data_IF_812263599249
#
_entry.id   IF_812263599249
#
_cell.length_a   1.000
_cell.length_b   1.000
_cell.length_c   1.000
_cell.angle_alpha   90.00
_cell.angle_beta   90.00
_cell.angle_gamma   90.00
#
_symmetry.space_group_name_H-M   'P 1'
#
loop_
_entity.id
_entity.type
_entity.pdbx_description
1 polymer ?
#
# COMPACT_ATOMS: atom_id res chain seq x y z
N UNK A 1 36.84 -42.30 -43.00
CA UNK A 1 35.52 -42.09 -42.73
C UNK A 1 34.14 -41.31 -44.13
N UNK A 2 33.62 -41.92 -44.13
CA UNK A 2 32.35 -41.11 -45.61
C UNK A 2 32.03 -39.80 -45.05
N UNK A 3 32.16 -39.15 -45.94
CA UNK A 3 31.37 -37.82 -45.75
C UNK A 3 30.00 -38.08 -45.28
N UNK A 4 29.16 -38.95 -45.78
CA UNK A 4 27.83 -39.34 -44.64
C UNK A 4 27.96 -40.12 -43.81
N UNK A 5 29.45 -40.41 -42.97
CA UNK A 5 29.43 -40.16 -41.56
C UNK A 5 29.21 -39.04 -40.99
N UNK A 6 29.89 -37.87 -41.51
CA UNK A 6 30.13 -36.79 -40.78
C UNK A 6 28.83 -36.20 -41.12
N UNK A 7 28.31 -36.23 -42.34
CA UNK A 7 26.70 -35.30 -41.97
C UNK A 7 25.97 -35.71 -40.85
N UNK A 8 25.91 -36.93 -40.91
CA UNK A 8 25.20 -37.78 -40.04
C UNK A 8 25.32 -37.68 -38.39
N UNK A 9 26.60 -37.58 -37.73
CA UNK A 9 27.10 -37.01 -37.30
C UNK A 9 26.86 -35.38 -36.46
N UNK A 10 26.90 -34.39 -37.93
CA UNK A 10 26.40 -33.65 -37.37
C UNK A 10 24.71 -32.84 -37.29
N UNK A 11 24.10 -33.62 -37.73
CA UNK A 11 22.57 -33.70 -37.76
C UNK A 11 22.19 -34.24 -36.70
N UNK A 12 22.51 -35.88 -35.93
CA UNK A 12 22.69 -36.40 -34.83
C UNK A 12 22.91 -34.81 -33.64
N UNK A 13 24.34 -34.65 -33.68
CA UNK A 13 24.37 -33.27 -32.63
C UNK A 13 23.47 -31.98 -32.50
N UNK A 14 23.37 -31.69 -34.00
CA UNK A 14 22.12 -30.91 -33.61
C UNK A 14 20.88 -30.99 -33.29
N UNK A 15 20.62 -31.86 -33.82
CA UNK A 15 19.22 -32.63 -32.72
C UNK A 15 19.34 -32.67 -31.24
N UNK A 16 20.21 -32.86 -30.77
CA UNK A 16 20.61 -32.95 -29.55
C UNK A 16 20.73 -31.79 -28.92
N UNK A 17 21.15 -30.37 -29.40
CA UNK A 17 21.41 -29.26 -29.18
C UNK A 17 20.12 -28.36 -29.05
N UNK A 18 19.20 -29.31 -30.15
CA UNK A 18 17.64 -28.50 -30.37
C UNK A 18 17.27 -29.02 -29.07
N UNK A 19 16.76 -30.15 -28.87
CA UNK A 19 16.48 -30.97 -27.97
C UNK A 19 16.61 -30.74 -26.33
N UNK A 20 18.34 -30.48 -26.23
CA UNK A 20 18.56 -30.00 -24.79
C UNK A 20 18.51 -27.99 -24.71
N UNK A 21 17.85 -27.70 -25.79
CA UNK A 21 17.54 -26.30 -26.01
C UNK A 21 16.03 -26.08 -25.34
N UNK A 22 15.35 -27.25 -25.99
CA UNK A 22 13.74 -27.33 -26.15
C UNK A 22 13.26 -27.89 -24.30
N UNK A 23 14.23 -28.79 -24.07
CA UNK A 23 14.05 -29.36 -22.56
C UNK A 23 14.26 -28.14 -21.43
N UNK A 24 15.31 -27.55 -21.70
CA UNK A 24 15.96 -26.24 -20.65
C UNK A 24 14.71 -25.13 -21.74
N UNK A 25 13.90 -24.82 -21.98
CA UNK A 25 13.30 -23.99 -22.29
C UNK A 25 11.66 -24.45 -21.49
N UNK A 26 11.54 -25.72 -21.39
CA UNK A 26 10.41 -26.37 -20.80
C UNK A 26 10.70 -26.65 -19.25
N UNK A 27 11.52 -26.55 -18.66
CA UNK A 27 12.24 -26.52 -17.51
C UNK A 27 12.22 -25.13 -16.61
N UNK A 28 11.33 -24.19 -17.52
CA UNK A 28 11.51 -22.76 -16.88
C UNK A 28 10.58 -22.84 -15.58
N UNK A 29 10.99 -22.93 -13.90
CA UNK A 29 10.00 -22.85 -12.93
C UNK A 29 9.28 -21.45 -13.08
N UNK A 30 7.77 -21.55 -12.71
CA UNK A 30 7.41 -20.36 -12.41
C UNK A 30 7.93 -20.03 -11.00
N UNK A 31 8.15 -18.76 -11.34
CA UNK A 31 9.03 -18.12 -9.87
C UNK A 31 8.18 -17.18 -8.81
N UNK A 32 8.02 -17.37 -7.46
CA UNK A 32 6.90 -15.73 -7.09
C UNK A 32 8.20 -14.71 -6.84
N UNK A 33 7.57 -13.62 -7.01
CA UNK A 33 8.19 -12.08 -7.47
C UNK A 33 7.54 -11.31 -6.16
N UNK A 34 8.01 -10.99 -4.95
CA UNK A 34 7.42 -9.71 -4.76
C UNK A 34 8.27 -8.29 -4.62
N UNK A 35 7.52 -7.32 -4.75
CA UNK A 35 7.61 -5.87 -5.89
C UNK A 35 7.26 -5.25 -4.54
N UNK A 36 8.22 -3.98 -4.23
CA UNK A 36 7.90 -2.67 -3.63
C UNK A 36 7.45 -1.75 -4.38
N UNK A 37 6.88 -1.06 -4.22
CA UNK A 37 6.37 0.23 -5.22
C UNK A 37 6.05 1.25 -4.31
N UNK A 38 6.53 2.94 -5.31
CA UNK A 38 6.15 3.86 -4.80
C UNK A 38 5.12 4.89 -5.96
N UNK A 39 4.18 5.46 -6.09
CA UNK A 39 3.50 6.03 -6.78
C UNK A 39 2.92 7.38 -6.24
N UNK A 40 2.43 8.01 -7.30
CA UNK A 40 1.67 9.30 -6.98
C UNK A 40 0.44 8.97 -7.38
N UNK A 41 -0.68 8.81 -6.52
CA UNK A 41 -1.79 8.20 -6.42
C UNK A 41 -3.00 9.64 -7.49
N UNK A 42 -2.38 10.43 -7.70
CA UNK A 42 -3.69 11.52 -7.91
C UNK A 42 -4.28 11.35 -9.17
N UNK A 43 -3.93 11.06 -10.07
CA UNK A 43 -4.84 11.07 -10.91
C UNK A 43 -5.18 9.72 -11.53
N UNK A 44 -5.19 8.83 -10.38
CA UNK A 44 -5.26 7.31 -11.02
C UNK A 44 -6.67 7.11 -9.98
N UNK A 45 -7.60 6.06 -10.17
CA UNK A 45 -9.11 5.48 -9.83
C UNK A 45 -8.67 4.77 -8.46
N UNK A 46 -7.49 5.18 -7.67
CA UNK A 46 -6.67 4.04 -6.69
C UNK A 46 -6.05 3.13 -6.86
N UNK A 47 -5.85 1.91 -6.38
CA UNK A 47 -5.10 1.18 -6.77
C UNK A 47 -5.91 -0.20 -7.36
N UNK A 48 -7.32 -0.32 -6.64
CA UNK A 48 -7.62 -1.55 -7.51
C UNK A 48 -7.99 -1.65 -8.87
N UNK A 49 -7.59 -2.52 -9.87
CA UNK A 49 -8.29 -2.94 -11.29
C UNK A 49 -10.00 -2.92 -11.11
N UNK A 50 -10.44 -2.04 -11.61
CA UNK A 50 -12.14 -1.90 -12.01
C UNK A 50 -12.38 -1.70 -13.67
N UNK A 51 -13.86 -1.86 -13.69
CA UNK A 51 -14.39 -1.46 -15.11
C UNK A 51 -13.97 0.15 -15.34
N UNK A 52 -13.49 0.19 -16.63
CA UNK A 52 -12.76 1.67 -17.29
C UNK A 52 -11.02 1.56 -16.71
N UNK A 53 -11.01 0.54 -16.35
CA UNK A 53 -9.56 1.02 -16.05
C UNK A 53 -8.76 1.72 -15.06
N UNK A 54 -7.70 2.75 -15.54
CA UNK A 54 -7.26 3.78 -14.68
C UNK A 54 -6.57 3.39 -13.24
N UNK A 55 -6.11 2.51 -12.82
CA UNK A 55 -6.18 2.34 -11.44
C UNK A 55 -4.44 1.66 -11.51
N UNK A 56 -3.69 1.97 -10.52
CA UNK A 56 -2.46 1.56 -10.19
C UNK A 56 -2.01 0.06 -11.01
N UNK A 57 -2.79 -1.00 -10.55
CA UNK A 57 -2.95 -2.06 -10.67
C UNK A 57 -2.82 -2.78 -12.40
N UNK A 58 -3.79 -1.87 -12.65
CA UNK A 58 -3.99 -2.06 -14.36
C UNK A 58 -2.97 -1.50 -15.37
N UNK A 59 -2.01 -0.01 -14.45
CA UNK A 59 -0.86 0.23 -14.87
C UNK A 59 0.26 -0.78 -14.98
N UNK A 60 0.42 -1.19 -13.71
CA UNK A 60 1.31 -2.28 -13.68
C UNK A 60 1.38 -3.89 -14.18
N UNK A 61 -0.06 -4.35 -14.45
CA UNK A 61 -0.37 -5.27 -14.95
C UNK A 61 -0.24 -4.97 -16.51
N UNK A 62 -0.27 -3.84 -17.03
CA UNK A 62 -0.28 -3.68 -18.44
C UNK A 62 1.36 -4.14 -18.87
N UNK A 63 2.11 -3.22 -17.91
CA UNK A 63 3.69 -3.23 -17.97
C UNK A 63 4.24 -4.38 -18.54
N UNK A 64 4.01 -4.87 -17.00
CA UNK A 64 4.52 -6.63 -16.74
C UNK A 64 3.95 -7.48 -18.17
N UNK A 65 2.96 -7.34 -18.51
CA UNK A 65 2.12 -8.16 -19.66
C UNK A 65 2.88 -7.91 -20.86
N UNK A 66 3.37 -6.95 -21.25
CA UNK A 66 4.07 -6.28 -22.40
C UNK A 66 5.84 -6.71 -22.26
N UNK A 67 6.48 -6.91 -21.01
CA UNK A 67 7.40 -7.62 -20.55
C UNK A 67 7.67 -8.82 -20.58
N UNK A 68 6.26 -9.89 -20.16
CA UNK A 68 6.34 -10.97 -20.05
C UNK A 68 5.87 -11.50 -21.27
N UNK A 69 5.44 -10.99 -21.86
CA UNK A 69 4.80 -11.19 -23.18
C UNK A 69 3.16 -11.88 -23.26
N UNK A 70 2.89 -11.68 -21.93
CA UNK A 70 1.55 -12.51 -21.65
C UNK A 70 1.03 -11.92 -20.48
N UNK A 71 -0.65 -11.64 -20.65
CA UNK A 71 -1.27 -10.91 -19.74
C UNK A 71 -0.78 -11.93 -18.02
N UNK A 72 -0.93 -11.16 -17.04
CA UNK A 72 0.03 -11.28 -16.32
C UNK A 72 -0.86 -10.12 -14.52
N UNK A 73 -1.40 -10.88 -14.24
CA UNK A 73 -2.27 -10.50 -12.72
C UNK A 73 -1.26 -10.49 -11.48
N UNK A 74 -1.48 -9.38 -10.67
CA UNK A 74 -0.48 -8.70 -9.46
C UNK A 74 -1.51 -9.03 -8.67
N UNK A 75 -1.13 -9.16 -7.17
CA UNK A 75 -1.81 -9.18 -6.28
C UNK A 75 -1.52 -8.33 -4.69
N UNK A 76 -1.92 -7.42 -4.78
CA UNK A 76 -1.38 -6.08 -3.78
C UNK A 76 -1.68 -6.57 -2.21
N UNK A 77 -0.98 -5.99 -1.22
CA UNK A 77 -0.65 -6.30 -0.14
C UNK A 77 -2.08 -5.26 0.39
N UNK A 78 -2.63 -4.20 0.10
CA UNK A 78 -4.34 -3.70 0.33
C UNK A 78 -4.99 -2.59 -0.70
N UNK A 79 -5.93 -2.10 -0.51
CA UNK A 79 -5.80 -1.36 -1.57
C UNK A 79 -6.02 0.23 -1.13
N UNK A 80 -5.11 1.33 -1.68
CA UNK A 80 -5.32 2.68 -1.62
C UNK A 80 -6.78 3.10 -2.26
N UNK A 81 -7.14 4.47 -1.60
CA UNK A 81 -8.60 4.61 -2.20
C UNK A 81 -7.76 6.04 -3.59
N UNK A 82 -8.91 6.26 -4.28
CA UNK A 82 -8.41 7.49 -5.38
C UNK A 82 -7.62 8.32 -4.71
N UNK A 83 -6.63 9.01 -5.00
CA UNK A 83 -5.60 10.03 -4.81
C UNK A 83 -4.65 9.66 -3.77
N UNK A 84 -5.15 8.72 -3.11
CA UNK A 84 -4.04 8.34 -1.84
C UNK A 84 -2.93 7.31 -2.63
N UNK A 85 -1.21 8.01 -2.18
CA UNK A 85 0.20 7.82 -2.58
C UNK A 85 0.71 6.89 -1.97
N UNK A 86 1.83 6.34 -2.63
CA UNK A 86 2.57 5.11 -1.99
C UNK A 86 3.82 5.25 -1.92
N UNK A 87 4.81 5.38 -0.45
CA UNK A 87 5.99 5.40 -0.83
C UNK A 87 6.74 4.01 -0.89
N UNK A 88 5.73 2.72 -0.28
CA UNK A 88 6.09 1.17 -0.18
C UNK A 88 4.69 0.26 -0.20
N UNK A 89 3.95 0.29 -1.23
CA UNK A 89 2.86 -0.18 -1.57
C UNK A 89 3.76 -1.85 -2.08
N UNK A 90 3.24 -3.12 -1.62
CA UNK A 90 3.70 -4.18 -1.74
C UNK A 90 3.08 -5.05 -2.70
N UNK A 91 3.28 -5.69 -3.88
CA UNK A 91 2.46 -6.61 -4.28
C UNK A 91 3.11 -8.00 -4.72
N UNK A 92 2.73 -8.84 -4.84
CA UNK A 92 3.26 -10.12 -5.99
C UNK A 92 3.00 -10.63 -6.69
N UNK A 93 3.80 -11.01 -7.70
CA UNK A 93 2.76 -11.88 -9.16
C UNK A 93 3.93 -13.14 -9.26
N UNK A 94 3.35 -14.45 -10.02
CA UNK A 94 3.77 -15.12 -10.64
C UNK A 94 4.37 -15.27 -11.78
N UNK A 95 5.78 -15.43 -12.17
CA UNK A 95 6.41 -15.63 -13.93
C UNK A 95 7.32 -16.58 -13.91
N UNK A 96 7.54 -16.94 -15.44
CA UNK A 96 8.67 -17.66 -15.71
C UNK A 96 9.65 -16.28 -16.17
N UNK A 97 11.00 -15.91 -15.77
CA UNK A 97 11.47 -14.99 -15.82
C UNK A 97 12.87 -15.59 -15.56
N UNK A 98 14.02 -15.44 -17.08
CA UNK A 98 15.16 -15.94 -16.88
C UNK A 98 16.41 -15.34 -16.75
N UNK A 99 15.86 -14.28 -16.14
CA UNK A 99 17.08 -12.95 -15.49
C UNK A 99 16.96 -12.66 -14.57
N UNK A 100 17.89 -11.63 -13.74
CA UNK A 100 17.67 -11.82 -11.50
C UNK A 100 16.76 -10.80 -11.62
N UNK A 101 16.09 -11.01 -10.59
CA UNK A 101 15.38 -9.85 -9.77
C UNK A 101 15.15 -8.38 -10.07
N UNK A 102 16.49 -8.16 -10.09
CA UNK A 102 17.09 -6.71 -10.28
C UNK A 102 17.24 -6.10 -12.00
N UNK A 103 16.88 -6.91 -12.53
CA UNK A 103 16.76 -6.93 -14.29
C UNK A 103 14.97 -6.65 -14.39
N UNK A 104 14.12 -7.46 -13.41
CA UNK A 104 13.07 -7.44 -13.42
C UNK A 104 12.33 -5.88 -13.02
N UNK A 105 13.20 -5.51 -12.22
CA UNK A 105 13.34 -4.00 -11.48
C UNK A 105 13.35 -2.80 -12.65
N UNK A 106 14.46 -2.87 -13.03
CA UNK A 106 14.77 -1.85 -14.13
C UNK A 106 13.72 -2.43 -15.14
N UNK A 107 13.53 -3.17 -16.05
CA UNK A 107 12.15 -3.37 -16.93
C UNK A 107 11.42 -2.73 -16.54
N UNK A 108 10.45 -3.10 -15.46
CA UNK A 108 9.25 -2.33 -14.83
C UNK A 108 9.67 -0.81 -14.72
N UNK A 109 10.74 -0.14 -14.11
CA UNK A 109 11.20 1.31 -14.50
C UNK A 109 11.57 1.68 -15.49
N UNK A 110 11.91 1.02 -17.02
CA UNK A 110 11.65 1.29 -18.09
C UNK A 110 10.81 2.17 -18.38
N UNK A 111 11.48 3.08 -19.17
CA UNK A 111 10.18 4.38 -20.30
C UNK A 111 10.50 5.39 -18.68
N UNK A 112 10.30 6.31 -19.18
CA UNK A 112 9.65 7.86 -18.76
C UNK A 112 8.49 7.36 -17.36
N UNK A 113 8.25 6.77 -16.38
CA UNK A 113 7.66 6.55 -15.37
C UNK A 113 8.15 7.42 -14.47
N UNK A 114 7.29 8.57 -14.26
CA UNK A 114 7.59 9.33 -13.08
C UNK A 114 6.49 9.43 -11.69
N UNK A 115 5.11 8.82 -12.31
CA UNK A 115 4.71 8.91 -11.38
C UNK A 115 4.17 7.35 -10.60
N UNK A 116 4.62 5.88 -10.88
CA UNK A 116 4.98 4.59 -10.65
C UNK A 116 6.23 4.17 -10.90
N UNK A 117 6.67 4.01 -9.46
CA UNK A 117 8.15 3.03 -9.89
C UNK A 117 7.98 2.15 -8.89
N UNK A 118 8.42 1.00 -9.18
CA UNK A 118 8.97 -0.35 -8.77
C UNK A 118 10.76 0.52 -7.48
N UNK A 119 10.57 -0.03 -6.66
CA UNK A 119 11.92 0.50 -6.00
C UNK A 119 12.69 -0.93 -5.54
N UNK A 120 11.76 -2.15 -5.34
CA UNK A 120 12.63 -3.45 -5.75
C UNK A 120 12.03 -4.72 -5.80
N UNK A 121 12.66 -5.52 -6.35
CA UNK A 121 11.77 -6.79 -7.02
C UNK A 121 12.56 -7.83 -6.31
N UNK A 122 12.35 -8.84 -5.64
CA UNK A 122 12.83 -9.98 -4.52
C UNK A 122 12.20 -11.43 -4.80
N UNK A 123 12.89 -12.38 -4.95
CA UNK A 123 12.07 -13.74 -5.45
C UNK A 123 11.65 -14.44 -4.16
N UNK A 124 10.85 -14.91 -3.77
CA UNK A 124 10.16 -15.19 -2.40
C UNK A 124 9.39 -16.55 -2.67
N UNK A 125 9.47 -17.66 -1.43
CA UNK A 125 8.94 -18.40 -1.11
C UNK A 125 7.75 -18.74 -2.02
N UNK A 126 6.84 -19.42 -2.21
CA UNK A 126 4.97 -19.99 -3.04
C UNK A 126 4.29 -19.31 -1.80
N UNK A 127 4.80 -19.85 -0.74
CA UNK A 127 4.32 -18.88 0.53
C UNK A 127 3.50 -18.00 0.97
N UNK A 128 4.31 -16.93 0.22
CA UNK A 128 4.65 -16.07 0.36
C UNK A 128 3.07 -15.18 -0.49
N UNK A 129 2.77 -14.90 0.51
CA UNK A 129 1.07 -13.84 -0.34
C UNK A 129 1.26 -12.29 0.44
N UNK A 130 1.61 -11.41 -0.95
CA UNK A 130 1.13 -10.35 -0.65
C UNK A 130 0.00 -9.41 0.46
N UNK A 131 -1.00 -9.98 0.59
CA UNK A 131 -2.11 -9.76 1.34
C UNK A 131 -2.36 -10.31 2.83
N UNK A 132 -2.00 -11.79 2.74
CA UNK A 132 -2.03 -12.49 3.66
C UNK A 132 -1.45 -12.69 4.77
N UNK A 133 0.18 -12.20 3.89
CA UNK A 133 1.48 -12.38 4.89
C UNK A 133 1.79 -11.11 5.62
N UNK A 134 0.63 -10.27 5.75
CA UNK A 134 1.01 -9.01 6.31
C UNK A 134 0.60 -8.83 7.76
N UNK A 135 1.67 -8.52 8.47
CA UNK A 135 1.42 -7.95 9.91
C UNK A 135 0.95 -6.82 10.26
N UNK A 136 1.90 -6.03 9.85
CA UNK A 136 0.78 -4.42 9.83
C UNK A 136 1.60 -3.55 8.64
N UNK A 137 0.84 -2.33 9.12
CA UNK A 137 1.14 -1.25 7.70
C UNK A 137 1.55 0.00 8.70
N UNK A 138 2.10 1.43 7.96
CA UNK A 138 2.55 2.36 8.69
C UNK A 138 1.98 3.23 7.15
N UNK A 139 1.37 4.11 7.55
CA UNK A 139 0.55 5.44 6.97
C UNK A 139 1.03 6.70 7.37
N UNK A 140 1.37 7.62 6.52
CA UNK A 140 1.82 9.08 6.72
C UNK A 140 0.99 9.84 6.37
N UNK A 141 -0.07 10.76 7.03
CA UNK A 141 -0.56 11.70 6.96
C UNK A 141 -0.31 13.08 7.02
N UNK A 142 -0.32 14.24 5.70
CA UNK A 142 0.03 15.44 5.84
C UNK A 142 -1.05 16.63 5.72
N UNK A 143 -0.34 17.76 6.79
CA UNK A 143 -1.43 18.64 6.96
C UNK A 143 -0.24 19.94 6.81
N UNK A 144 -0.78 20.53 6.00
CA UNK A 144 -0.36 22.52 5.52
C UNK A 144 -1.54 23.40 6.31
N UNK A 145 -1.21 23.84 7.76
CA UNK A 145 -1.41 24.62 8.89
C UNK A 145 -2.18 25.76 7.78
N UNK A 146 -1.83 26.58 6.57
CA UNK A 146 -2.05 27.27 6.10
C UNK A 146 -2.81 26.80 5.00
N UNK A 147 -2.28 27.55 3.50
CA UNK A 147 -2.30 26.87 2.16
C UNK A 147 -1.26 26.20 1.53
N UNK A 148 -1.18 25.46 1.18
CA UNK A 148 0.19 24.66 0.84
C UNK A 148 0.44 25.23 -0.49
N UNK A 149 1.70 25.18 -0.78
CA UNK A 149 2.41 25.34 -2.16
C UNK A 149 2.26 24.73 -3.26
N UNK A 150 1.95 25.17 -4.31
CA UNK A 150 1.33 24.52 -5.23
C UNK A 150 1.84 23.32 -5.62
N UNK A 151 2.98 23.06 -5.71
CA UNK A 151 3.94 21.85 -5.43
C UNK A 151 3.66 20.77 -4.58
N UNK A 152 2.97 21.19 -3.58
CA UNK A 152 2.66 20.44 -2.42
C UNK A 152 1.38 20.03 -2.07
N UNK A 153 0.47 21.19 -2.99
CA UNK A 153 -0.82 20.45 -2.70
C UNK A 153 -1.47 19.47 -3.04
N UNK A 154 -0.74 18.27 -4.11
CA UNK A 154 -1.21 17.35 -4.80
C UNK A 154 -0.62 16.29 -3.33
N UNK A 155 -0.18 16.36 -1.91
CA UNK A 155 0.75 15.69 -1.11
C UNK A 155 0.21 15.95 0.14
N UNK A 156 -0.59 17.11 0.04
CA UNK A 156 -0.80 18.04 1.77
C UNK A 156 -2.56 18.04 2.03
N UNK A 157 -3.28 17.82 2.77
CA UNK A 157 -4.47 18.80 2.91
C UNK A 157 -4.01 19.91 3.72
N UNK A 158 -4.65 20.99 2.84
CA UNK A 158 -3.91 22.42 3.05
C UNK A 158 -5.89 22.71 4.17
N UNK A 159 -5.32 23.11 5.40
CA UNK A 159 -6.48 24.19 6.42
C UNK A 159 -6.68 25.46 6.41
N UNK A 160 -6.13 25.83 5.30
CA UNK A 160 -6.18 27.41 5.16
C UNK A 160 -5.87 27.95 6.35
N UNK A 161 -7.09 29.34 6.31
CA UNK A 161 -7.19 29.97 7.51
C UNK A 161 -7.71 29.50 9.12
N UNK A 162 -7.98 28.29 9.04
CA UNK A 162 -8.85 27.57 10.47
C UNK A 162 -7.58 27.27 11.29
N UNK A 163 -8.29 27.91 12.36
CA UNK A 163 -7.48 27.71 13.79
C UNK A 163 -7.29 25.92 14.23
N UNK A 164 -6.08 25.69 14.18
CA UNK A 164 -6.05 24.25 14.71
C UNK A 164 -4.73 24.26 15.97
N UNK A 165 -5.46 23.55 17.20
CA UNK A 165 -5.05 23.63 18.61
C UNK A 165 -3.99 22.01 18.01
N UNK A 166 -3.07 22.10 18.01
CA UNK A 166 -2.21 20.44 17.69
C UNK A 166 -2.36 19.51 19.19
N UNK A 167 -2.22 20.14 20.37
CA UNK A 167 -1.93 19.81 21.54
C UNK A 167 -3.45 18.76 21.70
N UNK A 168 -4.52 19.67 21.54
CA UNK A 168 -5.38 18.74 21.17
C UNK A 168 -5.79 17.40 20.24
N UNK A 169 -4.73 17.37 18.94
CA UNK A 169 -4.86 16.70 17.98
C UNK A 169 -4.11 15.32 18.80
N UNK A 170 -2.85 15.76 19.48
CA UNK A 170 -1.64 15.25 20.28
C UNK A 170 -2.51 13.98 21.13
N UNK A 171 -3.71 14.67 22.12
CA UNK A 171 -4.44 14.33 23.53
C UNK A 171 -5.29 13.16 22.86
N UNK A 172 -6.28 13.93 21.78
CA UNK A 172 -7.17 13.02 21.31
C UNK A 172 -6.86 12.00 20.60
N UNK A 173 -5.23 11.90 19.96
CA UNK A 173 -4.94 10.69 19.19
C UNK A 173 -4.55 9.26 19.75
N UNK A 174 -4.43 9.31 21.07
CA UNK A 174 -4.20 8.23 22.42
C UNK A 174 -5.46 7.12 22.57
N UNK A 175 -6.54 8.18 22.35
CA UNK A 175 -8.11 7.26 22.41
C UNK A 175 -7.98 6.46 21.50
N UNK A 176 -7.26 6.44 20.24
CA UNK A 176 -7.17 5.31 19.42
C UNK A 176 -5.83 4.15 19.67
N UNK A 177 -5.00 4.04 20.33
CA UNK A 177 -4.33 3.22 20.37
C UNK A 177 -4.71 1.76 21.06
N UNK A 178 -4.39 0.80 20.73
CA UNK A 178 -5.05 -0.38 21.07
C UNK A 178 -5.75 -1.31 20.19
N UNK A 179 -6.28 -2.14 20.83
CA UNK A 179 -7.21 -2.68 19.99
C UNK A 179 -8.75 -2.79 19.81
N UNK A 180 -9.16 -2.04 19.39
CA UNK A 180 -10.82 -1.29 18.97
C UNK A 180 -11.65 -2.04 17.95
N UNK A 181 -12.79 -1.73 17.97
CA UNK A 181 -13.56 -1.92 16.98
C UNK A 181 -13.76 -0.78 16.34
N UNK A 182 -13.39 -0.68 14.89
CA UNK A 182 -12.89 0.68 14.52
C UNK A 182 -14.68 0.76 13.42
N UNK A 183 -15.75 -0.09 13.63
CA UNK A 183 -16.37 0.07 12.97
C UNK A 183 -17.15 1.53 12.37
N UNK A 184 -16.97 2.61 13.67
CA UNK A 184 -17.49 3.96 13.69
C UNK A 184 -16.61 4.76 12.59
N UNK A 185 -15.44 4.45 12.69
CA UNK A 185 -13.99 4.90 11.75
C UNK A 185 -13.48 4.32 10.37
N UNK A 186 -14.88 3.30 9.41
CA UNK A 186 -14.85 2.90 8.94
C UNK A 186 -15.67 4.04 7.97
N UNK A 187 -15.96 3.76 6.07
CA UNK A 187 -16.70 3.76 5.32
C UNK A 187 -17.47 2.69 5.12
N UNK A 188 -18.71 2.75 4.98
CA UNK A 188 -19.63 1.83 3.98
C UNK A 188 -19.20 0.66 2.78
N UNK A 189 -18.85 -0.44 2.86
CA UNK A 189 -18.56 -1.09 1.61
C UNK A 189 -19.93 -1.44 1.01
N UNK A 190 -20.89 -1.62 1.10
CA UNK A 190 -22.03 -2.34 1.23
C UNK A 190 -22.51 -3.41 1.92
N UNK A 191 -23.94 -3.31 2.10
CA UNK A 191 -24.66 -4.44 2.96
C UNK A 191 -23.56 -5.98 2.77
N UNK A 192 -22.86 -6.28 1.66
CA UNK A 192 -22.73 -7.67 1.82
C UNK A 192 -21.16 -8.21 1.95
N UNK A 193 -20.29 -6.94 2.75
CA UNK A 193 -19.18 -7.13 2.91
C UNK A 193 -19.07 -7.45 4.81
N UNK A 194 -18.83 -8.47 4.90
CA UNK A 194 -18.33 -9.01 5.97
C UNK A 194 -17.11 -8.80 6.46
N UNK A 195 -16.66 -7.85 6.93
CA UNK A 195 -15.02 -7.49 7.13
C UNK A 195 -14.99 -7.73 9.00
N UNK A 196 -14.22 -7.98 9.46
CA UNK A 196 -13.27 -7.56 10.52
C UNK A 196 -13.28 -6.25 11.04
N UNK A 197 -14.17 -5.84 11.77
CA UNK A 197 -13.58 -4.40 12.10
C UNK A 197 -12.73 -3.76 13.29
N UNK A 198 -12.31 -4.94 14.21
CA UNK A 198 -11.40 -5.32 15.30
C UNK A 198 -9.98 -5.03 14.60
N UNK A 199 -9.22 -3.95 14.47
CA UNK A 199 -8.01 -3.30 14.41
C UNK A 199 -7.24 -3.06 15.54
N UNK A 200 -6.06 -3.16 15.68
CA UNK A 200 -5.09 -2.66 16.65
C UNK A 200 -4.21 -1.48 15.80
N UNK A 201 -4.42 -0.62 16.44
CA UNK A 201 -2.90 0.41 15.94
C UNK A 201 -1.77 0.65 17.10
N UNK A 202 -1.37 0.33 16.82
CA UNK A 202 0.06 0.32 17.50
C UNK A 202 1.05 1.23 17.72
N UNK A 203 0.59 2.77 16.84
CA UNK A 203 1.30 4.09 16.62
C UNK A 203 0.55 5.03 16.10
N UNK A 204 0.01 5.96 16.67
CA UNK A 204 -0.21 7.11 15.99
C UNK A 204 0.18 8.47 16.68
N UNK A 205 1.22 8.95 16.07
CA UNK A 205 1.92 9.97 16.51
C UNK A 205 1.35 11.18 15.68
N UNK A 206 1.28 12.34 15.73
CA UNK A 206 1.15 13.61 15.90
C UNK A 206 2.29 14.63 15.89
N UNK A 207 2.80 15.44 14.94
CA UNK A 207 3.93 15.65 14.79
C UNK A 207 3.53 16.94 14.65
N UNK A 208 4.11 18.55 15.44
CA UNK A 208 3.95 19.88 14.99
C UNK A 208 5.13 20.04 13.74
N UNK A 209 5.00 20.55 13.26
CA UNK A 209 6.26 20.66 12.18
C UNK A 209 6.30 22.15 11.77
N UNK A 210 6.04 23.12 12.36
CA UNK A 210 5.89 24.33 12.33
C UNK A 210 4.66 24.86 11.31
N UNK A 211 5.07 24.77 9.97
CA UNK A 211 3.95 25.32 8.95
C UNK A 211 3.16 23.64 8.20
N UNK A 212 3.76 22.56 8.58
CA UNK A 212 3.01 20.76 8.58
C UNK A 212 2.77 20.48 9.74
N UNK A 213 1.78 19.83 9.76
CA UNK A 213 1.67 18.62 11.64
C UNK A 213 1.87 17.28 10.38
N UNK A 214 1.92 16.60 10.56
CA UNK A 214 2.57 15.19 10.33
C UNK A 214 1.92 14.04 11.14
N UNK A 215 1.07 13.04 10.41
CA UNK A 215 0.48 12.25 11.67
C UNK A 215 0.83 10.26 10.72
N UNK A 216 1.65 10.23 11.58
CA UNK A 216 2.12 8.84 11.53
C UNK A 216 1.36 7.57 12.17
N UNK A 217 0.64 6.71 11.46
CA UNK A 217 0.32 5.47 12.16
C UNK A 217 0.93 4.13 11.86
N UNK A 218 0.66 3.22 12.76
CA UNK A 218 1.13 2.39 12.30
C UNK A 218 -0.07 0.80 13.03
N UNK A 219 -0.16 -0.08 12.69
CA UNK A 219 -1.52 -0.86 12.90
C UNK A 219 -1.27 -2.59 11.90
N UNK A 220 -2.42 -3.51 12.80
CA UNK A 220 -2.60 -4.43 12.20
C UNK A 220 -3.00 -4.50 11.07
N UNK A 221 -3.93 -3.20 10.18
CA UNK A 221 -4.58 -3.66 9.06
C UNK A 221 -5.60 -2.19 9.34
N UNK A 222 -6.46 -1.64 8.42
CA UNK A 222 -7.16 -0.20 8.56
C UNK A 222 -8.20 -1.18 7.41
N UNK A 223 -9.60 -0.49 7.78
CA UNK A 223 -10.63 -0.74 7.26
C UNK A 223 -10.82 0.44 5.97
N UNK A 224 -11.85 -0.31 6.02
CA UNK A 224 -12.20 1.27 4.06
C UNK A 224 -12.43 2.84 4.67
N UNK A 225 -11.34 3.61 4.26
CA UNK A 225 -11.09 5.25 4.84
C UNK A 225 -10.60 5.22 6.06
N UNK A 226 -10.09 4.24 7.08
CA UNK A 226 -10.11 4.87 8.15
C UNK A 226 -9.22 5.21 8.50
N UNK A 227 -8.10 5.71 7.92
CA UNK A 227 -6.84 6.39 8.33
C UNK A 227 -7.09 7.87 8.04
N UNK A 228 -8.16 8.02 7.15
CA UNK A 228 -8.71 9.36 6.51
C UNK A 228 -9.70 9.95 7.44
N UNK A 229 -10.53 9.33 7.75
CA UNK A 229 -12.20 9.06 9.24
C UNK A 229 -11.32 9.34 10.29
N UNK A 230 -9.78 8.74 11.24
CA UNK A 230 -9.23 9.01 12.16
C UNK A 230 -8.76 10.68 12.10
N UNK A 231 -8.06 11.22 10.86
CA UNK A 231 -7.50 12.32 10.78
C UNK A 231 -8.53 13.60 10.69
N UNK A 232 -9.34 13.20 9.91
CA UNK A 232 -10.79 14.26 9.70
C UNK A 232 -11.36 14.09 11.50
N UNK A 233 -11.83 13.58 12.22
CA UNK A 233 -12.22 13.16 13.64
C UNK A 233 -11.10 14.24 14.26
N UNK A 234 -9.71 13.95 14.23
CA UNK A 234 -8.23 15.06 15.14
C UNK A 234 -8.47 16.26 14.57
N UNK A 235 -8.60 16.70 13.61
CA UNK A 235 -8.99 17.43 13.03
C UNK A 235 -9.51 18.28 13.38
N UNK A 236 -11.16 17.85 13.67
CA UNK A 236 -12.06 18.54 14.05
C UNK A 236 -12.11 18.77 15.47
N UNK A 237 -11.53 17.88 16.03
CA UNK A 237 -11.25 17.88 17.41
C UNK A 237 -10.28 19.49 18.28
N UNK A 238 -9.27 18.97 17.02
CA UNK A 238 -8.25 20.72 17.38
C UNK A 238 -9.24 21.72 16.97
N UNK A 239 -9.58 21.95 16.13
CA UNK A 239 -10.84 22.84 15.32
C UNK A 239 -11.43 23.54 16.86
N UNK A 240 -11.75 22.03 17.56
CA UNK A 240 -13.06 22.68 18.66
C UNK A 240 -14.18 22.32 18.27
N UNK A 241 -14.26 21.98 17.39
CA UNK A 241 -16.14 21.55 16.55
C UNK A 241 -16.35 19.99 17.36
N UNK A 242 -15.44 19.20 17.95
CA UNK A 242 -15.58 18.02 18.72
C UNK A 242 -14.81 18.03 19.90
N UNK A 243 -15.06 17.07 20.73
CA UNK A 243 -14.41 16.79 22.07
C UNK A 243 -13.99 15.35 22.08
N UNK A 244 -12.91 15.85 23.04
CA UNK A 244 -12.04 14.10 23.03
C UNK A 244 -13.25 12.97 23.79
N UNK A 245 -14.39 13.32 24.03
CA UNK A 245 -15.40 12.61 24.34
C UNK A 245 -16.45 12.28 23.51
N UNK A 246 -16.60 12.84 22.61
CA UNK A 246 -17.18 12.68 21.21
C UNK A 246 -16.54 11.65 20.41
N UNK A 247 -14.91 11.60 20.41
CA UNK A 247 -14.37 10.48 19.57
C UNK A 247 -14.40 8.90 20.12
N UNK A 248 -14.46 9.34 21.72
CA UNK A 248 -14.52 8.21 22.85
C UNK A 248 -15.72 7.50 22.72
N UNK A 249 -17.04 8.01 22.29
CA UNK A 249 -18.23 7.81 22.56
C UNK A 249 -18.54 7.05 21.30
N UNK A 250 -18.19 7.83 19.70
CA UNK A 250 -17.80 7.28 18.34
C UNK A 250 -17.47 5.82 18.45
N UNK A 251 -16.24 5.89 19.19
CA UNK A 251 -15.70 4.28 19.12
C UNK A 251 -16.23 3.25 20.41
N UNK A 252 -16.87 3.65 21.29
CA UNK A 252 -17.39 2.63 22.20
C UNK A 252 -18.76 2.19 21.45
N UNK A 253 -19.72 3.44 20.35
CA UNK A 253 -20.97 2.97 20.14
C UNK A 253 -21.16 1.99 18.98
N UNK A 254 -19.59 2.11 18.49
CA UNK A 254 -19.35 1.84 17.05
C UNK A 254 -20.03 2.49 15.47
N UNK A 255 -20.58 3.32 16.35
CA UNK A 255 -21.40 4.54 15.01
C UNK A 255 -21.03 5.59 15.07
N UNK A 256 -20.82 6.32 13.99
CA UNK A 256 -20.06 7.42 13.66
C UNK A 256 -21.26 8.44 13.07
N UNK A 257 -22.56 7.84 12.70
CA UNK A 257 -23.25 9.20 12.71
C UNK A 257 -22.89 10.20 11.13
N UNK A 258 -23.34 11.29 11.75
CA UNK A 258 -22.38 12.71 10.66
C UNK A 258 -21.50 13.16 11.58
N UNK A 259 -21.03 12.56 12.63
CA UNK A 259 -19.95 13.36 13.25
C UNK A 259 -18.48 14.10 13.26
N UNK A 260 -18.28 12.95 11.74
CA UNK A 260 -16.58 13.46 10.87
C UNK A 260 -16.86 12.72 9.64
N UNK A 261 -16.23 13.48 9.01
CA UNK A 261 -15.61 13.40 7.63
C UNK A 261 -14.44 12.83 7.68
N UNK A 262 -14.28 12.09 6.38
CA UNK A 262 -12.75 11.20 6.08
C UNK A 262 -12.38 12.81 5.14
N UNK A 263 -11.06 12.85 5.94
CA UNK A 263 -9.72 14.25 5.60
C UNK A 263 -9.51 13.53 3.85
N UNK A 264 -9.64 14.77 3.20
CA UNK A 264 -8.55 14.20 1.63
C UNK A 264 -8.13 13.54 1.67
N UNK A 265 -7.58 12.73 0.50
CA UNK A 265 -7.06 11.50 0.18
C UNK A 265 -5.63 12.29 -0.45
N UNK A 266 -5.55 13.43 -0.34
CA UNK A 266 -4.25 14.12 -0.87
C UNK A 266 -3.30 13.79 0.09
N UNK A 267 -3.39 14.26 1.43
CA UNK A 267 -2.66 13.89 2.26
C UNK A 267 -2.14 12.48 2.64
N UNK A 268 -2.86 11.73 2.20
CA UNK A 268 -3.01 10.62 3.09
C UNK A 268 -1.57 9.51 1.70
N UNK A 269 -0.35 8.80 2.54
CA UNK A 269 0.82 8.38 1.79
C UNK A 269 0.78 6.30 2.62
N UNK A 270 0.77 5.41 2.02
CA UNK A 270 0.84 3.91 2.96
C UNK A 270 2.29 4.58 2.18
N UNK A 271 2.93 4.26 3.60
CA UNK A 271 4.65 4.67 3.56
C UNK A 271 5.19 3.12 3.43
N UNK A 272 4.73 2.07 4.34
CA UNK A 272 5.39 0.70 4.68
C UNK A 272 4.45 0.01 4.69
N UNK A 273 4.83 -1.64 4.31
CA UNK A 273 4.01 -2.87 4.64
C UNK A 273 5.01 -3.51 5.36
N UNK A 274 4.72 -4.12 6.70
CA UNK A 274 5.86 -4.88 7.14
C UNK A 274 5.15 -6.45 7.24
N UNK A 275 6.10 -7.33 6.91
CA UNK A 275 5.97 -8.86 6.56
C UNK A 275 6.77 -9.25 8.28
N UNK A 276 7.50 -8.68 8.89
CA UNK A 276 7.71 -8.69 9.98
C UNK A 276 7.29 -8.00 11.19
N UNK A 277 6.76 -8.67 12.42
CA UNK A 277 6.22 -7.75 13.46
C UNK A 277 7.50 -7.04 14.03
N UNK A 278 8.71 -7.36 14.41
CA UNK A 278 9.63 -6.41 14.75
C UNK A 278 10.43 -5.18 14.16
N UNK A 279 9.54 -5.15 13.41
CA UNK A 279 9.62 -3.83 12.29
C UNK A 279 8.78 -2.47 13.23
N UNK A 280 7.44 -3.27 12.83
CA UNK A 280 6.44 -2.40 13.72
C UNK A 280 7.03 -1.41 15.30
N UNK A 281 6.48 -0.23 15.04
CA UNK A 281 6.99 0.65 16.52
C UNK A 281 5.82 0.71 16.95
N UNK A 282 5.75 0.58 18.30
CA UNK A 282 4.63 0.53 19.38
C UNK A 282 5.10 1.43 20.07
N UNK A 283 4.34 2.64 20.46
CA UNK A 283 3.80 3.71 21.05
C UNK A 283 4.30 3.50 22.49
N UNK A 284 4.98 4.59 22.91
CA UNK A 284 5.44 4.53 24.60
C UNK A 284 3.88 4.54 25.58
N UNK A 285 3.03 5.16 24.61
CA UNK A 285 1.23 5.28 25.08
C UNK A 285 0.31 4.24 24.49
N UNK A 286 1.22 2.63 24.72
CA UNK A 286 0.12 1.92 23.78
C UNK A 286 -0.28 1.07 25.18
N UNK A 287 -1.95 0.93 25.41
CA UNK A 287 -1.61 0.31 26.35
C UNK A 287 -1.62 -1.11 26.88
N UNK A 288 -1.04 -1.38 28.07
CA UNK A 288 -0.70 -2.43 28.45
C UNK A 288 -1.72 -3.64 28.96
N UNK A 289 -1.68 -4.87 28.17
CA UNK A 289 -2.62 -5.72 28.59
C UNK A 289 -2.87 -5.24 29.96
N UNK A 290 -4.09 -5.76 30.73
CA UNK A 290 -4.31 -5.69 31.69
C UNK A 290 -4.03 -7.21 31.87
N UNK A 291 -3.14 -7.39 33.29
CA UNK A 291 -3.06 -8.54 33.87
C UNK A 291 -3.72 -9.76 34.42
#
# INVERSE_FOLDING_TARGET
MDKFDELKDFFEQKKNDILAEYEKSQSQELRRFKCVVAYDGTDFCGWQSQLGGGSIQDFIEFKLSSILGKPTRIHGSGRTDAGVHANGQVFHFDAIWKHSPEAMARALCAGNVQVVRVLSVEEVSDDFHARFSVEGKRYVYKISKGYAMPDLARYRWSLGNRKTDVEKMISASKIFLGTHDFKAYSANRGANVKENTVKTIYRLDVEDLGNEIRITTEGSGYLYKMVRLLVGALVQCAQGKLSESDLQKALESKTRGNIFQAAPAAGLTLDKVFYDKNQITISDNFPTPAK
#
